data_IF_526022588368
#
_entry.id   IF_526022588368
#
_cell.length_a   1.000
_cell.length_b   1.000
_cell.length_c   1.000
_cell.angle_alpha   90.00
_cell.angle_beta   90.00
_cell.angle_gamma   90.00
#
_symmetry.space_group_name_H-M   'P 1'
#
loop_
_entity.id
_entity.type
_entity.pdbx_description
1 polymer ?
#
# COMPACT_ATOMS: atom_id res chain seq x y z
N UNK A 1 6.42 1.92 2.63
CA UNK A 1 5.16 2.25 2.96
C UNK A 1 4.77 2.15 4.34
N UNK A 2 5.14 2.27 5.24
CA UNK A 2 4.67 1.63 6.45
C UNK A 2 3.74 2.17 6.92
N UNK A 3 2.67 3.62 7.03
CA UNK A 3 1.74 3.86 7.37
C UNK A 3 1.18 4.64 5.58
N UNK A 4 -0.23 4.10 5.57
CA UNK A 4 -1.29 4.95 4.94
C UNK A 4 -2.29 5.38 5.56
N UNK A 5 -2.26 6.93 5.36
CA UNK A 5 -3.67 7.54 6.06
C UNK A 5 -4.66 7.70 4.95
N UNK A 6 -5.77 7.03 5.45
CA UNK A 6 -7.23 7.28 4.76
C UNK A 6 -7.37 8.31 4.99
N UNK A 7 -8.00 9.81 3.80
CA UNK A 7 -8.59 10.92 3.99
C UNK A 7 -9.63 11.10 3.47
N UNK A 8 -10.63 11.38 3.88
CA UNK A 8 -12.04 11.30 2.82
C UNK A 8 -12.02 12.89 2.40
N UNK A 9 -12.23 12.19 0.86
CA UNK A 9 -12.45 13.14 -0.23
C UNK A 9 -13.76 14.32 -0.14
N UNK A 10 -14.50 13.77 0.56
CA UNK A 10 -15.59 14.43 0.91
C UNK A 10 -14.98 16.31 2.12
N UNK A 11 -13.50 16.17 2.70
CA UNK A 11 -13.17 17.10 4.14
C UNK A 11 -12.26 17.47 3.20
N UNK A 12 -11.96 18.80 2.54
CA UNK A 12 -10.77 18.99 1.38
C UNK A 12 -10.22 20.02 2.64
N UNK A 13 -10.87 20.32 3.55
CA UNK A 13 -9.86 21.07 4.86
C UNK A 13 -8.71 20.10 5.65
N UNK A 14 -8.76 18.51 5.36
CA UNK A 14 -8.16 17.59 5.95
C UNK A 14 -6.87 17.77 5.21
N UNK A 15 -6.71 17.81 3.43
CA UNK A 15 -5.90 17.45 2.39
C UNK A 15 -4.56 17.92 2.45
N UNK A 16 -4.07 18.92 2.71
CA UNK A 16 -3.04 19.90 3.33
C UNK A 16 -2.53 19.33 4.59
N UNK A 17 -3.51 19.48 5.93
CA UNK A 17 -2.69 18.60 6.91
C UNK A 17 -2.32 17.24 6.69
N UNK A 18 -3.40 16.81 5.89
CA UNK A 18 -2.88 15.11 5.39
C UNK A 18 -1.10 14.91 4.81
N UNK A 19 -0.89 15.82 3.98
CA UNK A 19 0.11 15.94 3.36
C UNK A 19 1.48 16.60 4.48
N UNK A 20 0.98 17.12 5.20
CA UNK A 20 2.21 17.92 6.24
C UNK A 20 2.08 16.52 7.88
N UNK A 21 1.30 15.31 7.59
CA UNK A 21 1.88 14.00 8.49
C UNK A 21 2.83 13.67 8.40
N UNK A 22 3.17 12.56 8.95
CA UNK A 22 4.40 11.47 9.40
C UNK A 22 3.72 10.73 8.71
N UNK A 23 2.52 10.31 7.71
CA UNK A 23 2.26 9.37 6.89
C UNK A 23 3.47 8.94 5.54
N UNK A 24 3.28 7.77 5.20
CA UNK A 24 4.51 7.32 4.31
C UNK A 24 3.44 7.32 2.48
N UNK A 25 2.18 7.25 2.95
CA UNK A 25 0.94 7.25 2.04
C UNK A 25 -0.14 8.22 2.88
N UNK A 26 -0.91 8.79 1.81
CA UNK A 26 -2.24 8.96 1.35
C UNK A 26 -3.33 8.18 0.47
N UNK A 27 -4.72 8.12 1.23
CA UNK A 27 -5.41 7.39 0.60
C UNK A 27 -6.88 8.06 0.54
N UNK A 28 -6.58 8.70 0.00
CA UNK A 28 -7.79 9.75 -0.91
C UNK A 28 -9.18 8.75 -1.07
N UNK A 29 -10.10 9.15 -0.36
CA UNK A 29 -11.37 7.99 -0.46
C UNK A 29 -12.94 8.18 -1.05
N UNK A 30 -13.04 8.14 -1.98
CA UNK A 30 -14.44 8.50 -2.39
C UNK A 30 -15.21 7.71 -2.01
N UNK A 31 -14.94 6.37 -1.60
CA UNK A 31 -16.07 5.31 -1.69
C UNK A 31 -16.65 4.78 -0.28
N UNK A 32 -16.49 4.06 0.78
CA UNK A 32 -16.95 4.33 2.20
C UNK A 32 -17.48 5.59 3.16
N UNK A 33 -16.29 6.44 2.22
CA UNK A 33 -16.32 7.91 3.88
C UNK A 33 -16.98 8.75 2.83
N UNK A 34 -17.68 8.78 2.04
CA UNK A 34 -18.74 9.24 0.97
C UNK A 34 -19.61 9.21 1.32
N UNK A 35 -20.56 9.59 1.60
CA UNK A 35 -22.37 10.03 0.91
C UNK A 35 -22.65 9.64 -0.51
N UNK A 36 -23.54 8.74 -0.91
CA UNK A 36 -23.77 9.21 -2.59
C UNK A 36 -24.01 10.90 -3.17
N UNK A 37 -24.68 11.24 -2.30
CA UNK A 37 -25.35 12.37 -3.48
C UNK A 37 -23.68 13.32 -3.04
N UNK A 38 -22.79 13.51 -2.18
CA UNK A 38 -21.93 14.25 -2.38
C UNK A 38 -20.38 13.30 -2.93
N UNK A 39 -20.51 12.20 -3.80
CA UNK A 39 -19.71 11.71 -4.46
C UNK A 39 -18.85 12.76 -5.54
N UNK A 40 -20.04 13.29 -6.03
CA UNK A 40 -19.92 14.00 -7.49
C UNK A 40 -18.59 15.34 -6.58
N UNK A 41 -19.29 15.93 -5.69
CA UNK A 41 -18.47 17.31 -5.05
C UNK A 41 -17.29 16.74 -4.37
N UNK A 42 -17.10 15.53 -3.84
CA UNK A 42 -15.68 15.36 -3.34
C UNK A 42 -15.06 15.02 -4.58
N UNK A 43 -14.95 14.52 -5.59
CA UNK A 43 -14.31 13.85 -6.74
C UNK A 43 -13.74 15.60 -7.35
N UNK A 44 -15.02 16.20 -7.54
CA UNK A 44 -14.21 17.88 -7.83
C UNK A 44 -13.72 18.36 -6.94
N UNK A 45 -13.99 18.56 -5.94
CA UNK A 45 -12.83 19.68 -5.41
C UNK A 45 -11.69 18.44 -4.86
N UNK A 46 -11.24 17.06 -4.82
CA UNK A 46 -10.05 16.61 -4.74
C UNK A 46 -9.37 16.48 -6.29
N UNK A 47 -9.96 16.38 -7.91
CA UNK A 47 -9.26 17.03 -8.82
C UNK A 47 -8.94 18.67 -8.64
N UNK A 48 -9.37 19.33 -8.10
CA UNK A 48 -9.32 20.87 -8.20
C UNK A 48 -8.07 20.49 -7.37
N UNK A 49 -7.60 19.86 -6.19
CA UNK A 49 -7.09 20.67 -5.37
C UNK A 49 -5.77 19.53 -5.71
N UNK A 50 -5.47 18.44 -6.70
CA UNK A 50 -4.52 18.07 -7.01
C UNK A 50 -3.72 18.80 -7.83
N UNK A 51 -5.14 19.41 -9.32
CA UNK A 51 -4.35 20.35 -10.23
C UNK A 51 -3.76 22.06 -9.92
N UNK A 52 -4.14 21.75 -8.13
CA UNK A 52 -3.76 23.24 -7.95
C UNK A 52 -1.93 23.09 -7.39
N UNK A 53 -1.52 22.17 -8.05
CA UNK A 53 -0.13 21.77 -7.62
C UNK A 53 0.30 21.99 -6.54
N UNK A 54 -0.48 21.12 -5.50
CA UNK A 54 -0.92 20.30 -3.74
C UNK A 54 0.22 19.66 -3.91
N UNK A 55 0.31 18.25 -4.60
CA UNK A 55 1.01 17.28 -4.84
C UNK A 55 2.54 17.44 -4.74
N UNK A 56 2.86 18.66 -5.11
CA UNK A 56 4.00 19.26 -5.71
C UNK A 56 4.49 18.65 -7.44
N UNK A 57 5.45 19.33 -7.88
CA UNK A 57 6.13 18.76 -9.19
C UNK A 57 6.49 17.47 -9.03
N UNK A 58 6.39 16.65 -9.99
CA UNK A 58 6.89 15.45 -10.11
C UNK A 58 8.04 15.61 -10.58
N UNK A 59 9.16 15.66 -10.10
CA UNK A 59 10.91 14.97 -10.26
C UNK A 59 11.12 16.77 -11.22
N UNK A 60 11.32 17.59 -10.95
CA UNK A 60 12.48 19.16 -11.16
C UNK A 60 13.67 18.40 -10.27
N UNK A 61 14.28 17.46 -10.67
CA UNK A 61 16.01 16.70 -10.66
C UNK A 61 17.01 17.98 -10.36
N UNK A 62 16.86 18.62 -9.14
CA UNK A 62 17.21 19.66 -8.76
C UNK A 62 16.86 19.18 -6.81
N UNK A 63 17.50 18.79 -5.96
CA UNK A 63 17.46 18.56 -4.83
C UNK A 63 18.50 18.06 -4.06
N UNK A 64 19.60 19.18 -3.59
CA UNK A 64 21.00 18.75 -2.55
C UNK A 64 20.42 19.49 -1.23
N UNK A 65 19.40 18.66 -1.02
CA UNK A 65 19.05 18.74 0.96
C UNK A 65 18.75 17.67 0.87
N UNK A 66 18.75 16.69 2.53
CA UNK A 66 17.98 16.17 2.88
C UNK A 66 16.46 16.31 2.30
N UNK A 67 16.31 15.87 1.59
CA UNK A 67 14.00 16.45 1.03
C UNK A 67 13.85 15.03 1.92
N UNK A 68 12.60 15.79 2.45
CA UNK A 68 11.67 14.37 3.02
C UNK A 68 10.87 13.72 1.56
N UNK A 69 11.35 12.25 2.06
CA UNK A 69 10.95 11.31 0.88
C UNK A 69 9.43 11.91 0.45
N UNK A 70 9.36 11.95 -0.47
CA UNK A 70 7.63 12.03 -1.61
C UNK A 70 7.03 11.25 -1.07
N UNK A 71 5.73 11.75 -0.87
CA UNK A 71 4.11 10.65 -0.08
C UNK A 71 3.95 9.95 -1.19
N UNK A 72 3.59 8.40 -1.19
CA UNK A 72 2.96 7.79 -2.10
C UNK A 72 1.62 8.62 -1.79
N UNK A 73 1.11 8.33 -3.41
CA UNK A 73 -0.49 9.10 -3.66
C UNK A 73 -1.63 8.27 -4.10
N UNK A 74 -2.14 7.60 -3.10
CA UNK A 74 -3.55 6.54 -3.96
C UNK A 74 -4.86 7.24 -3.41
N UNK A 75 -5.74 7.20 -4.58
CA UNK A 75 -7.10 7.54 -4.39
C UNK A 75 -8.00 5.76 -4.29
N UNK A 76 -8.74 5.85 -3.68
CA UNK A 76 -9.46 5.28 -3.67
C UNK A 76 -11.28 5.38 -4.48
N UNK A 77 -11.19 4.75 -5.21
CA UNK A 77 -12.00 5.50 -6.04
C UNK A 77 -13.32 4.08 -5.95
N UNK A 78 -14.57 4.85 -6.65
CA UNK A 78 -15.91 4.00 -6.29
C UNK A 78 -15.64 2.31 -6.82
N UNK A 79 -16.59 1.49 -6.28
CA UNK A 79 -16.54 -0.20 -7.37
C UNK A 79 -16.94 0.24 -8.55
N UNK A 80 -16.72 -0.57 -9.34
CA UNK A 80 -17.25 -0.82 -10.43
C UNK A 80 -18.58 -0.92 -11.06
N UNK A 81 -19.02 -1.62 -10.04
CA UNK A 81 -20.59 -2.03 -10.13
C UNK A 81 -21.48 -0.50 -9.98
N UNK A 82 -20.77 0.80 -9.65
CA UNK A 82 -21.72 2.13 -8.85
C UNK A 82 -21.67 3.31 -10.45
N UNK A 83 -22.37 4.05 -10.55
CA UNK A 83 -22.72 4.90 -11.38
C UNK A 83 -21.55 5.60 -11.54
N UNK A 84 -20.33 5.89 -10.35
CA UNK A 84 -19.62 6.62 -9.67
C UNK A 84 -18.11 6.43 -10.22
N UNK A 85 -18.00 5.26 -10.46
CA UNK A 85 -16.45 4.62 -10.71
C UNK A 85 -15.65 5.27 -12.37
N UNK A 86 -16.18 5.43 -13.71
CA UNK A 86 -15.57 5.92 -14.69
C UNK A 86 -15.55 7.32 -14.96
N UNK A 87 -16.43 8.12 -13.93
CA UNK A 87 -16.28 9.76 -13.25
C UNK A 87 -14.89 9.99 -12.85
N UNK A 88 -14.68 9.01 -11.80
CA UNK A 88 -13.53 8.73 -10.64
C UNK A 88 -11.98 8.60 -10.95
N UNK A 89 -12.72 7.70 -12.41
CA UNK A 89 -10.79 7.11 -12.84
C UNK A 89 -10.63 8.45 -14.00
N UNK A 90 -12.10 8.95 -14.40
CA UNK A 90 -11.22 9.77 -15.67
C UNK A 90 -10.75 11.16 -14.94
N UNK A 91 -11.61 11.64 -13.93
CA UNK A 91 -11.09 12.68 -13.13
C UNK A 91 -9.55 12.77 -12.64
N UNK A 92 -9.68 12.11 -11.91
CA UNK A 92 -8.45 11.62 -10.77
C UNK A 92 -6.97 10.47 -11.23
N UNK A 93 -7.27 10.15 -12.64
CA UNK A 93 -5.73 9.61 -13.37
C UNK A 93 -5.16 10.88 -13.23
N UNK A 94 -4.62 11.68 -12.48
CA UNK A 94 -3.91 12.81 -12.63
C UNK A 94 -2.53 12.01 -12.65
N UNK A 95 -1.73 13.65 -12.92
CA UNK A 95 0.26 13.47 -13.08
C UNK A 95 0.29 13.56 -10.95
N UNK A 96 0.98 12.88 -10.79
CA UNK A 96 1.37 13.10 -9.14
C UNK A 96 0.48 12.25 -8.09
N UNK A 97 -0.26 11.33 -8.89
CA UNK A 97 -1.24 10.17 -8.13
C UNK A 97 -0.40 8.50 -8.85
N UNK A 98 0.21 7.80 -7.64
CA UNK A 98 0.60 6.73 -7.60
C UNK A 98 -0.29 5.47 -7.97
N UNK A 99 -1.13 5.12 -7.36
CA UNK A 99 -2.25 4.28 -7.02
C UNK A 99 -3.73 4.69 -7.37
N UNK A 100 -4.57 3.46 -8.24
CA UNK A 100 -5.67 3.65 -8.08
C UNK A 100 -6.21 2.61 -7.16
N UNK A 101 -6.45 2.86 -6.16
CA UNK A 101 -6.84 1.82 -5.46
C UNK A 101 -9.00 1.87 -5.47
N UNK A 102 -8.22 0.34 -6.38
CA UNK A 102 -9.69 -0.48 -6.86
C UNK A 102 -10.64 -0.98 -5.63
N UNK A 103 -12.02 -0.51 -5.03
CA UNK A 103 -12.26 -1.84 -4.56
C UNK A 103 -13.25 -2.65 -4.64
N UNK A 104 -13.43 -3.95 -4.02
CA UNK A 104 -14.50 -5.10 -4.08
C UNK A 104 -14.44 -5.60 -5.88
N UNK A 105 -13.43 -5.88 -6.29
CA UNK A 105 -13.17 -6.53 -7.47
C UNK A 105 -13.91 -7.83 -7.35
N UNK A 106 -14.68 -8.04 -8.56
CA UNK A 106 -15.09 -9.49 -7.99
C UNK A 106 -14.40 -10.45 -9.02
N UNK A 107 -13.54 -10.22 -9.97
CA UNK A 107 -12.94 -11.12 -11.51
C UNK A 107 -11.79 -10.59 -12.17
N UNK A 108 -10.44 -11.38 -12.49
CA UNK A 108 -9.48 -11.22 -13.14
C UNK A 108 -10.11 -9.93 -13.62
N UNK A 109 -11.19 -10.25 -14.83
CA UNK A 109 -11.97 -9.33 -15.89
C UNK A 109 -12.20 -8.31 -15.49
N UNK A 110 -12.99 -7.91 -14.65
CA UNK A 110 -12.93 -6.47 -13.44
C UNK A 110 -11.62 -5.59 -13.62
N UNK A 111 -10.76 -6.56 -13.01
CA UNK A 111 -9.27 -5.64 -12.76
C UNK A 111 -8.58 -5.29 -14.09
N UNK A 112 -9.27 -6.47 -15.38
CA UNK A 112 -8.40 -5.34 -16.33
C UNK A 112 -9.17 -4.33 -17.31
N UNK A 113 -10.63 -4.77 -16.78
CA UNK A 113 -11.82 -3.51 -17.37
C UNK A 113 -11.05 -2.13 -16.69
N UNK A 114 -10.93 -2.43 -14.94
CA UNK A 114 -10.84 -1.19 -14.26
C UNK A 114 -9.08 -0.47 -15.06
N UNK A 115 -8.21 -1.34 -15.35
CA UNK A 115 -6.62 -1.00 -16.01
C UNK A 115 -7.00 -0.16 -17.39
N UNK A 116 -7.94 -1.22 -18.43
CA UNK A 116 -8.11 -0.26 -19.82
C UNK A 116 -8.59 1.28 -19.29
N UNK A 117 -9.51 1.13 -18.44
CA UNK A 117 -10.08 2.57 -18.22
C UNK A 117 -9.08 3.57 -17.82
N UNK A 118 -8.39 3.45 -16.58
CA UNK A 118 -7.37 4.08 -16.42
C UNK A 118 -6.29 4.52 -17.42
N UNK A 119 -5.91 3.62 -18.26
CA UNK A 119 -5.06 4.01 -19.44
C UNK A 119 -5.75 4.89 -20.68
N UNK A 120 -6.88 4.66 -20.72
CA UNK A 120 -7.90 5.57 -21.12
C UNK A 120 -7.72 7.19 -20.92
N UNK A 121 -7.61 7.55 -19.38
CA UNK A 121 -7.93 8.44 -18.58
C UNK A 121 -6.61 9.20 -18.66
N UNK A 122 -5.70 8.27 -18.38
CA UNK A 122 -3.98 8.72 -18.12
C UNK A 122 -3.72 9.46 -19.80
N UNK A 123 -3.96 8.60 -20.97
CA UNK A 123 -4.05 9.27 -22.13
C UNK A 123 -4.75 10.68 -22.08
N UNK A 124 -5.66 11.12 -21.75
CA UNK A 124 -6.51 12.05 -21.91
C UNK A 124 -6.03 13.43 -20.69
N UNK A 125 -5.55 12.63 -19.55
CA UNK A 125 -4.46 13.47 -18.69
C UNK A 125 -3.22 14.23 -18.69
N UNK A 126 -2.72 13.33 -19.86
CA UNK A 126 -1.26 13.72 -20.16
C UNK A 126 -0.59 13.17 -19.22
N UNK A 127 -0.93 11.89 -18.41
CA UNK A 127 -0.14 10.97 -17.32
C UNK A 127 1.26 10.40 -17.97
N UNK A 128 2.12 10.74 -17.96
CA UNK A 128 3.28 10.38 -18.45
C UNK A 128 3.88 8.77 -17.65
N UNK A 129 4.15 8.73 -16.15
CA UNK A 129 4.24 8.03 -15.46
C UNK A 129 3.24 6.95 -15.32
N UNK A 130 3.10 5.95 -15.00
CA UNK A 130 1.96 4.67 -15.41
C UNK A 130 1.13 4.92 -13.86
N UNK A 131 0.19 4.65 -13.53
CA UNK A 131 -0.44 4.80 -12.47
C UNK A 131 -0.96 3.20 -12.27
N UNK A 132 -0.64 2.66 -10.65
CA UNK A 132 -0.72 1.33 -10.60
C UNK A 132 -1.68 0.82 -9.77
N UNK A 133 -2.60 -0.07 -9.65
CA UNK A 133 -3.23 -0.64 -8.87
C UNK A 133 -3.01 -1.33 -7.71
N UNK A 134 -3.84 -1.17 -6.88
CA UNK A 134 -4.13 -1.39 -5.34
C UNK A 134 -4.93 -2.21 -5.22
N UNK A 135 -5.66 -3.21 -5.01
CA UNK A 135 -6.84 -4.29 -5.21
C UNK A 135 -7.49 -4.25 -3.63
N UNK A 136 -8.32 -4.18 -3.57
CA UNK A 136 -8.90 -4.42 -2.22
C UNK A 136 -9.71 -5.98 -2.01
N UNK A 137 -8.81 -6.43 -1.01
CA UNK A 137 -9.41 -7.80 -0.97
C UNK A 137 -10.01 -7.65 -0.03
N UNK A 138 -11.59 -7.43 0.55
CA UNK A 138 -12.14 -7.74 1.16
C UNK A 138 -13.70 -7.92 1.09
N UNK A 139 -14.12 -9.23 0.50
CA UNK A 139 -15.16 -10.54 0.34
C UNK A 139 -14.67 -11.56 0.16
N UNK A 140 -15.04 -12.74 0.77
CA UNK A 140 -14.85 -14.27 0.85
C UNK A 140 -14.69 -14.64 -0.87
N UNK A 141 -15.44 -14.38 -1.73
CA UNK A 141 -15.57 -14.31 -3.01
C UNK A 141 -13.71 -13.43 -3.46
N UNK A 142 -13.56 -12.52 -3.37
CA UNK A 142 -12.17 -11.89 -3.73
C UNK A 142 -10.75 -12.70 -3.16
N UNK A 143 -11.00 -13.15 -1.33
CA UNK A 143 -10.27 -13.35 -0.86
C UNK A 143 -9.76 -14.64 -1.46
N UNK A 144 -10.86 -15.72 -1.82
CA UNK A 144 -10.52 -16.93 -2.62
C UNK A 144 -9.86 -17.06 -4.02
N UNK A 145 -10.15 -15.71 -4.66
CA UNK A 145 -9.60 -15.75 -6.26
C UNK A 145 -8.54 -14.82 -5.60
N UNK A 146 -7.92 -14.32 -4.65
CA UNK A 146 -6.76 -13.28 -4.55
C UNK A 146 -5.20 -13.42 -5.58
N UNK A 147 -5.24 -14.68 -5.59
CA UNK A 147 -4.10 -15.00 -7.08
C UNK A 147 -4.44 -14.45 -8.19
N UNK A 148 -5.48 -14.82 -8.80
CA UNK A 148 -6.22 -14.41 -9.93
C UNK A 148 -6.38 -12.92 -10.42
N UNK A 149 -6.67 -12.28 -8.76
CA UNK A 149 -7.14 -10.80 -9.02
C UNK A 149 -5.34 -10.43 -8.87
N UNK A 150 -4.17 -10.46 -8.31
CA UNK A 150 -3.25 -10.20 -7.96
C UNK A 150 -2.42 -10.43 -9.65
N UNK A 151 -2.87 -11.38 -10.17
CA UNK A 151 -1.84 -11.84 -11.38
C UNK A 151 -2.75 -11.09 -12.63
N UNK A 152 -4.00 -10.40 -12.60
CA UNK A 152 -4.87 -9.65 -13.44
C UNK A 152 -4.10 -9.15 -14.64
N UNK A 153 -3.24 -8.19 -14.10
CA UNK A 153 -2.85 -7.32 -15.51
C UNK A 153 -1.80 -6.56 -14.63
N UNK A 154 -0.31 -6.51 -15.32
CA UNK A 154 0.73 -5.61 -14.99
C UNK A 154 1.19 -4.68 -13.64
N UNK A 155 -0.30 -3.83 -14.38
CA UNK A 155 -0.23 -2.38 -13.26
C UNK A 155 -0.70 -2.67 -11.80
N UNK A 156 -0.74 -4.05 -11.48
CA UNK A 156 -1.47 -4.87 -10.08
C UNK A 156 -0.28 -4.39 -9.33
N UNK A 157 0.08 -3.24 -8.57
CA UNK A 157 0.99 -3.51 -7.77
C UNK A 157 1.42 -4.01 -6.71
N UNK A 158 -0.29 -4.15 -5.92
CA UNK A 158 -0.34 -4.63 -4.55
C UNK A 158 -2.04 -5.36 -4.45
N UNK A 159 -1.99 -6.28 -3.27
CA UNK A 159 -3.16 -6.53 -2.31
C UNK A 159 -3.41 -5.64 -1.30
N UNK A 160 -4.54 -5.27 -1.09
CA UNK A 160 -4.82 -5.20 0.22
C UNK A 160 -6.31 -5.61 1.27
N UNK A 161 -5.84 -5.93 2.28
CA UNK A 161 -6.95 -6.73 2.87
C UNK A 161 -7.98 -5.72 3.38
N UNK A 162 -8.87 -5.41 3.43
CA UNK A 162 -10.16 -4.88 4.20
C UNK A 162 -10.62 -6.06 5.09
N UNK A 163 -10.42 -6.12 6.36
CA UNK A 163 -10.99 -6.86 6.93
C UNK A 163 -12.74 -6.62 7.66
N UNK A 164 -12.88 -5.49 7.93
CA UNK A 164 -14.12 -5.08 7.96
C UNK A 164 -15.28 -5.58 7.21
N UNK A 165 -14.84 -5.21 6.00
CA UNK A 165 -15.98 -5.37 5.04
C UNK A 165 -15.92 -6.97 4.85
N UNK A 166 -15.15 -7.77 5.13
CA UNK A 166 -15.08 -9.22 4.69
C UNK A 166 -15.63 -9.75 6.10
N UNK A 167 -15.25 -9.44 7.33
CA UNK A 167 -15.67 -10.29 8.70
C UNK A 167 -16.87 -9.86 8.76
N UNK A 168 -17.60 -8.61 9.05
CA UNK A 168 -19.05 -8.20 9.17
C UNK A 168 -20.42 -9.12 8.31
N UNK A 169 -20.01 -9.09 6.94
CA UNK A 169 -21.26 -9.54 6.48
C UNK A 169 -21.24 -11.23 6.82
N UNK A 170 -19.96 -11.89 7.82
CA UNK A 170 -20.21 -13.45 7.82
C UNK A 170 -20.11 -13.66 9.08
N UNK A 171 -20.66 -12.58 9.76
CA UNK A 171 -20.84 -12.21 11.29
C UNK A 171 -19.77 -13.19 12.04
N UNK A 172 -18.43 -12.70 11.50
CA UNK A 172 -16.95 -13.47 11.94
C UNK A 172 -16.39 -12.01 13.01
N UNK A 173 -15.98 -12.22 14.26
CA UNK A 173 -15.87 -11.50 14.99
C UNK A 173 -14.41 -11.14 14.97
N UNK A 174 -14.37 -9.74 14.70
CA UNK A 174 -13.46 -8.43 14.29
C UNK A 174 -11.76 -8.77 15.31
N UNK A 175 -12.17 -9.77 16.09
CA UNK A 175 -11.47 -9.73 17.45
C UNK A 175 -10.46 -11.38 17.26
N UNK A 176 -11.27 -12.51 16.14
CA UNK A 176 -10.83 -13.79 16.29
C UNK A 176 -9.73 -13.39 15.52
N UNK A 177 -8.60 -13.64 16.18
CA UNK A 177 -7.11 -13.65 15.64
C UNK A 177 -6.82 -15.09 14.77
N UNK A 178 -7.46 -16.19 15.08
CA UNK A 178 -7.29 -17.11 14.07
C UNK A 178 -7.84 -17.47 12.67
N UNK A 179 -9.11 -16.53 12.53
CA UNK A 179 -9.69 -15.94 11.18
C UNK A 179 -8.50 -14.80 10.95
N UNK A 180 -8.53 -13.72 11.41
CA UNK A 180 -7.55 -12.68 10.85
C UNK A 180 -6.37 -13.36 10.83
N UNK A 181 -5.18 -14.14 10.97
CA UNK A 181 -4.33 -15.24 10.83
C UNK A 181 -4.53 -15.92 9.35
N UNK A 182 -5.18 -16.09 9.16
CA UNK A 182 -5.52 -16.67 8.09
C UNK A 182 -5.91 -16.27 6.59
N UNK A 183 -7.02 -15.49 7.00
CA UNK A 183 -7.01 -13.95 5.51
C UNK A 183 -5.85 -13.52 5.12
N UNK A 184 -4.67 -13.34 6.36
CA UNK A 184 -3.84 -12.15 6.22
C UNK A 184 -2.99 -13.06 5.49
N UNK A 185 -2.65 -14.89 5.94
CA UNK A 185 -1.91 -15.86 5.40
C UNK A 185 -2.17 -15.88 3.51
N UNK A 186 -3.45 -15.80 3.63
CA UNK A 186 -3.66 -16.54 2.10
C UNK A 186 -3.53 -15.43 1.10
N UNK A 187 -3.85 -14.15 1.49
CA UNK A 187 -3.66 -12.85 0.76
C UNK A 187 -2.19 -12.64 0.87
N UNK A 188 -1.57 -13.36 1.69
CA UNK A 188 -0.08 -12.81 1.17
C UNK A 188 1.02 -13.84 0.07
N UNK A 189 -0.13 -15.77 0.46
CA UNK A 189 0.46 -16.07 -0.43
C UNK A 189 -0.10 -15.89 -1.59
N UNK A 190 -0.83 -15.06 -2.18
CA UNK A 190 -1.41 -14.60 -3.26
C UNK A 190 -0.78 -13.41 -3.95
N UNK A 191 -0.22 -12.75 -2.68
CA UNK A 191 0.47 -11.59 -3.38
C UNK A 191 1.86 -12.15 -3.60
N UNK A 192 2.05 -12.90 -2.64
CA UNK A 192 3.08 -13.96 -3.49
C UNK A 192 3.89 -14.18 -4.64
N UNK A 193 2.55 -15.04 -5.15
CA UNK A 193 2.81 -15.72 -6.49
C UNK A 193 3.05 -14.85 -7.72
N UNK A 194 2.40 -13.09 -7.35
CA UNK A 194 2.39 -12.54 -8.30
C UNK A 194 3.45 -11.67 -8.36
N UNK A 195 4.28 -11.65 -7.17
CA UNK A 195 5.35 -10.96 -7.08
C UNK A 195 4.74 -9.23 -6.86
N UNK A 196 3.53 -9.02 -6.25
CA UNK A 196 2.94 -7.93 -5.71
C UNK A 196 3.09 -7.87 -4.57
N UNK A 197 3.02 -6.34 -3.57
CA UNK A 197 3.07 -6.18 -2.15
C UNK A 197 1.14 -6.78 -1.67
N UNK A 198 1.32 -7.01 -0.53
CA UNK A 198 0.42 -7.18 0.67
C UNK A 198 0.36 -6.26 1.59
N UNK A 199 -0.77 -5.51 2.06
CA UNK A 199 -1.30 -4.29 2.17
C UNK A 199 -2.14 -4.92 3.38
N UNK A 200 -1.67 -4.17 5.02
CA UNK A 200 -2.32 -4.53 5.75
C UNK A 200 -3.94 -3.67 6.16
N UNK A 201 -4.74 -4.58 6.88
CA UNK A 201 -6.47 -3.27 7.14
C UNK A 201 -6.21 -2.45 8.06
N UNK A 202 -7.48 -1.87 7.50
CA UNK A 202 -7.81 -0.72 8.90
C UNK A 202 -8.02 -1.63 10.23
N UNK A 203 -7.95 -0.61 11.68
CA UNK A 203 -8.58 -0.81 12.47
C UNK A 203 -9.17 0.19 13.62
N UNK A 204 -10.53 -0.04 13.70
CA UNK A 204 -11.33 0.55 13.35
C UNK A 204 -11.35 1.54 15.35
N UNK A 205 -11.09 0.57 15.82
CA UNK A 205 -10.69 0.95 17.46
C UNK A 205 -9.58 2.07 18.02
N UNK A 206 -10.25 3.50 17.40
CA UNK A 206 -9.23 4.53 17.57
C UNK A 206 -8.34 4.60 19.44
N UNK A 207 -8.84 3.94 20.20
CA UNK A 207 -8.90 4.04 21.60
C UNK A 207 -7.98 2.81 21.76
N UNK A 208 -7.81 1.61 21.18
CA UNK A 208 -7.10 0.07 21.40
C UNK A 208 -5.94 0.50 20.68
N UNK A 209 -4.73 1.53 21.10
CA UNK A 209 -3.53 1.29 20.56
C UNK A 209 -2.49 0.31 20.77
N UNK A 210 -2.78 -1.03 22.15
CA UNK A 210 -1.86 -1.87 21.91
C UNK A 210 -2.83 -2.81 20.63
N UNK A 211 -4.17 -3.12 20.69
CA UNK A 211 -4.37 -4.05 20.07
C UNK A 211 -4.41 -3.15 17.98
N UNK A 212 -4.00 -2.19 17.80
CA UNK A 212 -3.71 -1.76 16.68
C UNK A 212 -2.15 -2.46 16.59
N UNK A 213 -1.25 -1.96 17.34
CA UNK A 213 0.45 -2.35 17.32
C UNK A 213 0.37 -3.95 17.27
N UNK A 214 -0.10 -5.01 18.25
CA UNK A 214 -0.30 -6.31 18.11
C UNK A 214 -0.41 -6.78 16.51
N UNK A 215 -1.88 -6.32 16.05
CA UNK A 215 -2.18 -6.69 14.74
C UNK A 215 -0.97 -5.97 13.70
N UNK A 216 -0.47 -4.56 13.57
CA UNK A 216 0.91 -4.75 13.13
C UNK A 216 1.71 -4.93 12.74
N UNK A 217 2.01 -5.62 14.27
CA UNK A 217 3.14 -6.77 14.12
C UNK A 217 3.00 -8.07 13.61
N UNK A 218 1.96 -8.63 13.77
CA UNK A 218 0.96 -10.09 13.33
C UNK A 218 1.29 -9.64 11.32
N UNK A 219 0.79 -8.42 10.93
CA UNK A 219 1.24 -8.11 9.35
C UNK A 219 2.75 -7.96 8.97
N UNK A 220 3.82 -7.66 9.93
CA UNK A 220 4.47 -7.96 9.81
C UNK A 220 5.48 -8.59 9.70
N UNK A 221 5.52 -9.14 10.79
CA UNK A 221 5.87 -11.07 10.88
C UNK A 221 5.56 -11.42 9.77
N UNK A 222 4.01 -11.47 8.97
CA UNK A 222 3.87 -12.32 7.56
C UNK A 222 3.98 -11.43 6.30
N UNK A 223 5.19 -10.48 6.66
CA UNK A 223 5.99 -9.83 5.26
C UNK A 223 4.97 -9.35 4.62
N UNK A 224 3.83 -8.13 5.56
CA UNK A 224 3.23 -7.03 4.60
C UNK A 224 4.03 -5.57 4.64
N UNK A 225 3.88 -5.36 4.03
CA UNK A 225 4.39 -4.20 3.44
C UNK A 225 4.40 -2.58 4.60
N UNK A 226 3.10 -2.82 5.19
CA UNK A 226 2.35 -1.96 5.95
C UNK A 226 1.20 -1.53 6.05
N UNK A 227 0.31 -0.91 7.45
CA UNK A 227 -0.98 -0.45 7.49
C UNK A 227 -1.97 0.44 7.21
N UNK A 228 -3.08 0.26 7.05
CA UNK A 228 -3.62 1.36 7.13
C UNK A 228 -4.17 1.91 8.05
N UNK A 229 -4.35 3.52 8.20
CA UNK A 229 -4.45 4.31 9.34
C UNK A 229 -5.88 5.11 9.11
N UNK A 230 -7.12 5.29 9.57
CA UNK A 230 -7.71 5.53 9.73
C UNK A 230 -7.87 7.06 10.30
N UNK A 231 -7.17 7.44 11.50
CA UNK A 231 -6.85 8.23 12.20
C UNK A 231 -5.07 8.60 12.35
N UNK A 232 -4.95 9.82 12.66
CA UNK A 232 -3.43 10.63 12.42
C UNK A 232 -2.44 9.76 13.58
N UNK A 233 -3.25 9.97 14.95
CA UNK A 233 -2.73 8.80 16.32
C UNK A 233 -2.16 7.63 15.99
N UNK A 234 -2.65 6.73 14.60
CA UNK A 234 -2.27 5.53 14.45
C UNK A 234 -0.82 5.35 13.18
N UNK A 235 -0.38 6.80 13.09
CA UNK A 235 0.49 6.65 12.00
C UNK A 235 1.73 6.61 12.74
N UNK A 236 2.03 7.19 13.95
CA UNK A 236 3.52 6.90 14.34
C UNK A 236 3.19 5.69 14.96
N UNK A 237 2.10 4.61 15.36
CA UNK A 237 2.49 3.76 15.92
C UNK A 237 2.48 2.25 14.54
N UNK A 238 2.25 2.86 13.08
CA UNK A 238 2.67 1.83 12.33
C UNK A 238 3.94 2.06 11.87
N UNK A 239 4.51 3.50 11.38
CA UNK A 239 5.53 3.40 11.24
C UNK A 239 6.27 3.42 12.10
N UNK A 240 6.59 2.51 13.18
CA UNK A 240 7.53 2.27 14.12
C UNK A 240 7.36 1.28 14.15
N UNK A 241 6.40 0.30 13.93
CA UNK A 241 6.19 -1.52 14.01
C UNK A 241 6.81 -1.64 12.55
N UNK A 242 6.86 -1.03 11.41
CA UNK A 242 7.39 -1.68 9.88
C UNK A 242 8.59 -0.93 9.79
N UNK A 243 9.06 -0.47 10.61
CA UNK A 243 10.62 0.71 10.65
C UNK A 243 11.10 -0.70 10.81
N UNK A 244 12.75 -1.03 9.94
CA UNK A 244 13.78 -2.37 10.08
C UNK A 244 14.12 -2.02 11.55
N UNK A 245 14.40 -3.05 12.50
CA UNK A 245 15.02 -3.59 13.98
C UNK A 245 16.82 -2.97 13.57
N UNK A 246 17.50 -2.38 14.74
CA UNK A 246 18.58 -2.26 14.74
C UNK A 246 19.69 -3.38 14.07
N UNK A 247 19.36 -4.48 14.91
CA UNK A 247 19.68 -5.52 14.89
C UNK A 247 19.33 -6.47 13.35
N UNK A 248 18.07 -6.55 12.89
CA UNK A 248 17.91 -6.34 11.82
C UNK A 248 18.49 -5.85 10.23
N UNK A 249 18.82 -4.64 10.66
CA UNK A 249 19.74 -3.74 9.88
C UNK A 249 21.42 -4.96 9.77
N UNK A 250 21.73 -4.52 11.01
CA UNK A 250 23.47 -4.95 11.26
C UNK A 250 23.42 -6.39 10.62
N UNK A 251 22.39 -6.93 10.45
CA UNK A 251 22.59 -8.56 10.38
C UNK A 251 22.71 -8.67 8.80
N UNK A 252 21.37 -7.68 8.16
CA UNK A 252 21.41 -7.64 6.63
C UNK A 252 22.48 -7.18 5.93
N UNK A 253 23.51 -5.92 6.56
CA UNK A 253 24.10 -4.97 6.22
C UNK A 253 25.77 -6.29 5.83
N UNK A 254 25.47 -7.40 7.10
CA UNK A 254 26.90 -8.54 7.21
C UNK A 254 26.08 -9.69 5.80
N UNK A 255 24.85 -9.51 5.79
CA UNK A 255 24.39 -10.75 4.73
C UNK A 255 24.79 -10.23 3.22
N UNK A 256 24.18 -9.08 3.30
CA UNK A 256 25.08 -8.63 1.78
C UNK A 256 26.08 -8.11 1.58
N UNK A 257 27.07 -7.63 2.71
CA UNK A 257 28.22 -7.87 1.85
C UNK A 257 29.10 -9.31 1.62
N UNK A 258 28.80 -10.36 2.69
CA UNK A 258 29.22 -12.03 2.78
C UNK A 258 28.57 -11.97 0.90
N UNK A 259 27.47 -12.02 0.64
CA UNK A 259 27.07 -12.22 -0.88
C UNK A 259 27.61 -11.78 -1.50
N UNK A 260 27.96 -10.59 -1.87
CA UNK A 260 29.32 -9.91 -2.96
C UNK A 260 30.83 -10.44 -2.89
N UNK A 261 31.23 -10.71 -1.60
CA UNK A 261 32.25 -11.42 -1.31
C UNK A 261 32.16 -12.98 -2.05
N UNK A 262 30.99 -13.55 -1.63
CA UNK A 262 31.15 -15.48 -2.09
C UNK A 262 30.64 -14.99 -3.69
N UNK A 263 30.12 -14.34 -4.30
CA UNK A 263 29.79 -13.82 -5.65
C UNK A 263 31.01 -13.76 -6.09
N UNK A 264 31.86 -12.65 -6.15
CA UNK A 264 33.38 -12.76 -6.71
C UNK A 264 34.00 -14.26 -6.87
N UNK A 265 33.78 -15.10 -5.57
CA UNK A 265 34.39 -16.57 -5.64
C UNK A 265 33.36 -17.43 -6.48
N UNK A 266 32.23 -17.27 -7.11
CA UNK A 266 31.25 -18.54 -7.51
C UNK A 266 30.58 -19.47 -6.32
N UNK A 267 30.36 -18.79 -5.22
CA UNK A 267 29.86 -19.74 -4.16
C UNK A 267 28.37 -19.11 -4.02
N UNK A 268 27.59 -19.94 -3.63
CA UNK A 268 25.82 -19.86 -3.81
C UNK A 268 25.32 -19.80 -2.62
N UNK A 269 26.19 -20.53 -1.42
CA UNK A 269 25.44 -20.76 -0.41
C UNK A 269 26.84 -20.42 0.72
N UNK A 270 26.73 -20.05 2.00
CA UNK A 270 27.72 -19.48 3.11
C UNK A 270 27.40 -19.42 4.43
N UNK A 271 28.06 -19.31 5.59
CA UNK A 271 27.17 -19.15 6.99
C UNK A 271 27.48 -17.52 7.56
N UNK A 272 26.77 -16.76 7.97
CA UNK A 272 26.78 -15.82 8.43
C UNK A 272 25.84 -15.52 9.84
N UNK A 273 26.71 -15.40 10.77
CA UNK A 273 26.53 -14.96 12.21
C UNK A 273 25.74 -16.56 12.68
N UNK A 274 26.42 -18.12 12.50
CA UNK A 274 26.27 -19.01 12.54
C UNK A 274 24.69 -19.64 11.74
N UNK A 275 24.23 -18.78 10.45
CA UNK A 275 23.25 -19.45 9.94
C UNK A 275 23.39 -19.63 8.30
N UNK A 276 23.25 -20.70 7.99
CA UNK A 276 22.97 -20.83 6.17
C UNK A 276 22.92 -19.50 5.76
N UNK A 277 23.23 -19.22 4.65
CA UNK A 277 22.77 -18.16 3.94
C UNK A 277 22.85 -18.42 2.66
N UNK A 278 21.24 -18.32 1.45
CA UNK A 278 21.89 -18.89 0.11
C UNK A 278 20.59 -17.48 -0.22
N UNK A 279 19.94 -17.74 -1.89
CA UNK A 279 19.53 -16.92 -2.35
C UNK A 279 18.33 -15.78 -1.99
N UNK A 280 17.12 -16.49 -1.00
CA UNK A 280 16.35 -15.98 -0.68
C UNK A 280 16.53 -15.10 0.56
N UNK A 281 17.57 -15.26 1.67
CA UNK A 281 17.82 -14.78 2.79
C UNK A 281 18.77 -14.08 2.08
N UNK A 282 19.60 -13.64 1.17
CA UNK A 282 20.18 -12.09 0.39
C UNK A 282 19.00 -11.43 0.06
N UNK A 283 18.15 -11.56 -1.18
CA UNK A 283 16.79 -11.13 -1.04
C UNK A 283 16.66 -10.07 -0.16
N UNK A 284 16.22 -11.22 1.02
CA UNK A 284 15.59 -10.21 1.62
C UNK A 284 16.86 -9.40 2.40
N UNK A 285 17.53 -9.58 2.52
CA UNK A 285 18.65 -8.74 3.17
C UNK A 285 18.99 -7.38 2.13
N UNK A 286 18.86 -7.74 0.96
CA UNK A 286 19.09 -6.08 0.26
C UNK A 286 17.54 -5.66 0.49
N UNK A 287 16.49 -6.30 0.47
CA UNK A 287 15.33 -5.66 0.75
C UNK A 287 15.07 -4.46 1.81
N UNK A 288 16.00 -5.36 3.37
CA UNK A 288 15.98 -4.35 4.59
C UNK A 288 17.31 -3.57 4.43
N UNK A 289 17.98 -3.57 3.88
CA UNK A 289 19.28 -2.30 3.40
C UNK A 289 18.62 -0.96 2.54
N UNK A 290 18.13 -1.53 1.53
CA UNK A 290 17.20 -0.54 1.01
C UNK A 290 16.36 -0.07 1.61
N UNK A 291 15.13 -0.16 2.48
CA UNK A 291 14.85 0.31 3.43
C UNK A 291 15.34 1.13 4.27
N UNK A 292 16.00 0.37 5.03
CA UNK A 292 16.95 1.28 6.06
C UNK A 292 17.61 2.40 5.29
N UNK A 293 18.29 2.68 4.21
CA UNK A 293 18.98 3.77 3.45
C UNK A 293 17.73 4.65 3.06
N UNK A 294 16.55 4.18 2.49
CA UNK A 294 15.03 5.29 2.38
C UNK A 294 15.17 5.97 3.37
N UNK A 295 15.17 5.21 4.41
CA UNK A 295 14.98 5.78 5.76
C UNK A 295 16.17 6.78 6.58
N UNK A 296 16.90 7.30 5.71
CA UNK A 296 18.21 7.47 6.47
C UNK A 296 18.74 6.91 7.61
N UNK A 297 18.55 5.88 7.73
CA UNK A 297 18.74 4.86 9.14
C UNK A 297 20.70 4.12 8.96
N UNK A 298 21.22 4.29 7.71
CA UNK A 298 22.57 3.60 7.32
C UNK A 298 22.61 4.52 5.75
N UNK A 299 24.05 5.04 5.46
CA UNK A 299 24.45 5.29 4.52
C UNK A 299 24.42 4.38 3.41
#
# INVERSE_FOLDING_TARGET
MRSKLFVPASRPELFAKAMASAADALSFDLEDSVVPERKADARAALAAWFTSGALGAADSGASTAAATPRKTIIVRVNGMDTPHFAADIAALALPGVDLINLPKPDSAEAVRTAATALEHAERANYVTTPIKLLINIESAKALRIAHELAGAHPRVAGLQLGLGDLFEPLAIDRRETSAIENAMFTLRMAAGEAGVFAYDAAFANLSDAAGFRAEAQLARRLGYLGKSCIHPTQIALANEVFRPGDDEIAHAVKVVAAANAAGAQGVGAYVVDGRMIDGPFVARAFSVVAAAQKMGLIK
#
